data_IF_108136281771
#
_entry.id   IF_108136281771
#
_cell.length_a   1.000
_cell.length_b   1.000
_cell.length_c   1.000
_cell.angle_alpha   90.00
_cell.angle_beta   90.00
_cell.angle_gamma   90.00
#
_symmetry.space_group_name_H-M   'P 1'
#
loop_
_entity.id
_entity.type
_entity.pdbx_description
1 polymer ?
#
# COMPACT_ATOMS: atom_id res chain seq x y z
N UNK A 1 -19.05 -11.08 8.46
CA UNK A 1 -17.72 -11.30 8.52
C UNK A 1 -16.66 -10.79 8.35
N UNK A 2 -16.55 -9.35 8.35
CA UNK A 2 -15.48 -8.41 8.42
C UNK A 2 -15.20 -8.37 9.67
N UNK A 3 -16.10 -7.93 10.84
CA UNK A 3 -15.49 -7.62 11.91
C UNK A 3 -14.53 -9.25 12.81
N UNK A 4 -14.21 -9.88 12.09
CA UNK A 4 -13.70 -10.93 12.72
C UNK A 4 -12.04 -10.90 11.89
N UNK A 5 -12.20 -10.12 11.16
CA UNK A 5 -10.61 -10.11 10.38
C UNK A 5 -9.38 -9.09 11.30
N UNK A 6 -10.18 -8.06 11.59
CA UNK A 6 -9.27 -6.79 12.28
C UNK A 6 -8.81 -7.38 14.08
N UNK A 7 -9.36 -8.54 14.35
CA UNK A 7 -8.73 -9.23 15.74
C UNK A 7 -7.59 -9.50 15.83
N UNK A 8 -6.80 -10.09 14.46
CA UNK A 8 -5.74 -10.90 14.34
C UNK A 8 -4.36 -10.61 13.50
N UNK A 9 -4.35 -9.45 13.38
CA UNK A 9 -3.19 -8.48 13.02
C UNK A 9 -2.50 -7.38 14.15
N UNK A 10 -1.67 -7.52 14.45
CA UNK A 10 -1.09 -6.41 14.89
C UNK A 10 -1.57 -5.46 14.35
N UNK A 11 -2.14 -3.88 14.91
CA UNK A 11 -2.69 -2.67 14.06
C UNK A 11 -1.55 -2.00 14.58
N UNK A 12 -0.49 -2.22 13.38
CA UNK A 12 0.74 -1.43 13.53
C UNK A 12 0.75 -0.68 11.66
N UNK A 13 0.15 -0.68 10.93
CA UNK A 13 -0.30 -0.25 9.43
C UNK A 13 -1.28 -0.29 8.87
N UNK A 14 -1.21 0.04 7.69
CA UNK A 14 -2.88 0.18 6.63
C UNK A 14 -2.76 -1.29 6.44
N UNK A 15 -3.62 -1.91 7.04
CA UNK A 15 -3.64 -3.78 6.88
C UNK A 15 -5.18 -3.66 5.91
N UNK A 16 -6.18 -3.21 5.59
CA UNK A 16 -7.26 -2.89 4.95
C UNK A 16 -7.73 -1.85 3.62
N UNK A 17 -7.31 -1.91 2.55
CA UNK A 17 -7.99 -1.01 1.20
C UNK A 17 -9.34 -1.35 0.92
N UNK A 18 -9.89 -0.64 0.16
CA UNK A 18 -10.82 -1.15 -1.01
C UNK A 18 -10.69 -0.41 -2.44
N UNK A 19 -10.84 -1.51 -3.15
CA UNK A 19 -10.75 -1.27 -4.66
C UNK A 19 -11.75 -0.46 -5.09
N UNK A 20 -11.33 1.18 -5.77
CA UNK A 20 -12.30 2.05 -6.19
C UNK A 20 -13.65 1.09 -7.82
N UNK A 21 -14.49 2.05 -7.53
CA UNK A 21 -15.13 1.46 -8.60
C UNK A 21 -14.50 1.49 -9.98
N UNK A 22 -14.84 0.84 -10.69
CA UNK A 22 -14.53 0.42 -12.00
C UNK A 22 -14.45 1.39 -12.88
N UNK A 23 -15.29 2.15 -13.33
CA UNK A 23 -15.38 3.63 -14.02
C UNK A 23 -14.27 4.48 -13.43
N UNK A 24 -14.06 4.38 -11.92
CA UNK A 24 -13.18 5.78 -11.34
C UNK A 24 -11.69 5.29 -11.76
N UNK A 25 -11.80 3.83 -11.54
CA UNK A 25 -10.19 3.09 -12.13
C UNK A 25 -9.87 3.67 -13.37
N UNK A 26 -10.98 3.34 -14.39
CA UNK A 26 -10.48 3.33 -15.77
C UNK A 26 -10.41 4.61 -16.34
N UNK A 27 -11.32 5.66 -15.69
CA UNK A 27 -11.35 6.67 -16.49
C UNK A 27 -9.70 7.75 -15.75
N UNK A 28 -9.97 7.38 -13.78
CA UNK A 28 -8.40 8.59 -13.32
C UNK A 28 -6.87 7.85 -14.13
N UNK A 29 -7.58 6.51 -14.16
CA UNK A 29 -5.78 6.29 -14.64
C UNK A 29 -5.81 6.03 -15.94
N UNK A 30 -6.70 5.84 -17.08
CA UNK A 30 -6.90 5.88 -18.31
C UNK A 30 -6.18 4.07 -18.54
N UNK A 31 -6.96 2.82 -18.16
CA UNK A 31 -7.02 2.12 -18.29
C UNK A 31 -8.16 1.08 -18.39
N UNK A 32 -7.85 0.14 -19.29
CA UNK A 32 -8.85 -0.84 -19.01
C UNK A 32 -8.51 -2.11 -18.37
N UNK A 33 -9.79 -2.58 -17.47
CA UNK A 33 -9.95 -3.25 -16.41
C UNK A 33 -10.54 -4.43 -16.97
N UNK A 34 -10.26 -5.38 -16.75
CA UNK A 34 -10.58 -6.98 -17.21
C UNK A 34 -12.17 -7.55 -17.07
N UNK A 35 -13.02 -7.96 -17.53
CA UNK A 35 -13.89 -8.11 -17.20
C UNK A 35 -14.31 -8.87 -15.40
N UNK A 36 -13.37 -9.34 -15.20
CA UNK A 36 -13.50 -10.09 -14.04
C UNK A 36 -13.21 -8.95 -12.46
N UNK A 37 -12.82 -7.69 -12.87
CA UNK A 37 -12.35 -7.04 -11.99
C UNK A 37 -13.77 -6.92 -10.95
N UNK A 38 -13.65 -6.65 -9.71
CA UNK A 38 -14.50 -6.31 -8.98
C UNK A 38 -14.24 -5.42 -7.82
N UNK A 39 -15.39 -4.72 -7.24
CA UNK A 39 -14.83 -3.91 -5.99
C UNK A 39 -14.57 -4.40 -5.15
N UNK A 40 -13.64 -4.46 -4.11
CA UNK A 40 -13.88 -5.32 -3.24
C UNK A 40 -12.62 -4.85 -2.16
N UNK A 41 -12.69 -4.99 -0.65
CA UNK A 41 -11.78 -4.75 0.56
C UNK A 41 -10.60 -6.20 0.21
N UNK A 42 -9.92 -5.16 0.17
CA UNK A 42 -8.54 -6.00 -0.03
C UNK A 42 -7.13 -6.39 1.20
N UNK A 43 -7.86 -7.45 2.38
CA UNK A 43 -6.47 -7.54 2.97
C UNK A 43 -5.20 -7.95 2.43
N UNK A 44 -4.24 -7.93 3.71
CA UNK A 44 -2.59 -8.98 3.27
C UNK A 44 -3.03 -10.02 3.28
N UNK A 45 -2.31 -10.62 1.81
CA UNK A 45 -2.10 -11.39 1.21
C UNK A 45 -3.60 -11.98 -0.05
N UNK A 46 -4.56 -11.27 0.11
CA UNK A 46 -5.31 -11.58 -0.88
C UNK A 46 -5.17 -10.64 -2.27
N UNK A 47 -5.63 -11.06 -3.28
CA UNK A 47 -5.73 -10.60 -4.41
C UNK A 47 -5.97 -9.24 -4.32
N UNK A 48 -5.50 -8.19 -5.25
CA UNK A 48 -5.92 -6.93 -5.52
C UNK A 48 -5.26 -6.50 -6.72
N UNK A 49 -5.51 -5.06 -6.72
CA UNK A 49 -5.27 -4.57 -8.10
C UNK A 49 -3.58 -3.29 -8.22
N UNK A 50 -2.45 -3.63 -9.05
CA UNK A 50 -2.01 -2.63 -9.28
C UNK A 50 -1.84 -2.46 -10.08
N UNK A 51 -0.88 -1.04 -10.76
CA UNK A 51 -0.80 -0.52 -12.00
C UNK A 51 0.62 -0.48 -12.10
N UNK A 52 1.03 -1.34 -12.95
CA UNK A 52 2.82 -0.97 -13.54
C UNK A 52 3.07 -0.13 -14.74
N UNK A 53 4.12 0.05 -15.59
CA UNK A 53 4.49 0.82 -16.44
C UNK A 53 3.95 -0.53 -17.50
N UNK A 54 3.80 0.05 -18.42
CA UNK A 54 3.71 -0.87 -20.13
C UNK A 54 4.33 0.05 -21.06
N UNK A 55 4.47 -0.53 -22.13
CA UNK A 55 4.91 -0.08 -23.29
C UNK A 55 4.69 1.38 -23.57
N UNK A 56 3.34 1.48 -23.18
CA UNK A 56 1.97 2.30 -23.43
C UNK A 56 1.45 2.76 -22.06
N UNK A 57 1.70 3.49 -21.51
CA UNK A 57 0.48 3.95 -20.28
C UNK A 57 0.71 2.77 -19.10
N UNK A 58 -0.28 2.69 -18.92
CA UNK A 58 -0.24 1.84 -17.43
C UNK A 58 -0.91 0.71 -17.67
N UNK A 59 -0.25 -0.82 -17.25
CA UNK A 59 -0.76 -2.15 -17.40
C UNK A 59 -1.64 -2.92 -16.03
N UNK A 60 -2.99 -2.92 -15.99
CA UNK A 60 -3.58 -3.06 -14.85
C UNK A 60 -3.00 -4.67 -14.46
N UNK A 61 -2.35 -4.95 -13.24
CA UNK A 61 -2.56 -6.20 -12.69
C UNK A 61 -3.00 -7.01 -11.55
N UNK A 62 -3.59 -7.94 -11.90
CA UNK A 62 -3.95 -8.45 -10.36
C UNK A 62 -3.35 -9.65 -9.87
N UNK A 63 -2.74 -9.20 -8.45
CA UNK A 63 -1.95 -9.71 -7.70
C UNK A 63 -1.64 -9.89 -5.78
N UNK A 64 -0.79 -10.26 -5.65
CA UNK A 64 -1.01 -10.78 -3.68
C UNK A 64 -0.54 -9.45 -3.61
N UNK A 65 -1.65 -9.03 -2.29
CA UNK A 65 -1.21 -7.70 -1.69
C UNK A 65 0.17 -8.23 -0.43
N UNK A 66 0.97 -8.52 -0.81
CA UNK A 66 2.01 -8.71 0.34
C UNK A 66 3.29 -9.28 -0.32
N UNK A 67 3.95 -8.94 -1.27
CA UNK A 67 5.00 -9.15 -1.85
C UNK A 67 5.75 -10.42 -1.32
N UNK A 68 6.03 -11.32 -2.46
CA UNK A 68 6.65 -12.64 -2.15
C UNK A 68 8.51 -12.00 -2.63
N UNK A 69 9.09 -12.93 -1.65
CA UNK A 69 10.48 -12.51 -1.47
C UNK A 69 11.24 -13.26 -2.45
N UNK A 70 12.04 -12.44 -3.32
CA UNK A 70 13.42 -13.50 -4.48
C UNK A 70 13.63 -14.60 -3.72
N UNK A 71 13.14 -15.69 -4.51
CA UNK A 71 14.17 -17.12 -3.76
C UNK A 71 13.08 -17.71 -2.62
N UNK A 72 11.96 -17.16 -2.48
CA UNK A 72 11.21 -17.73 -1.21
C UNK A 72 10.38 -19.40 -1.96
N UNK A 73 10.31 -19.75 -1.05
CA UNK A 73 10.13 -21.42 -1.67
C UNK A 73 8.21 -21.52 -1.16
N UNK A 74 7.64 -20.85 -0.70
CA UNK A 74 6.57 -20.62 -0.47
C UNK A 74 6.20 -19.42 -1.15
N UNK A 75 4.55 -18.56 -1.01
CA UNK A 75 4.02 -18.00 -1.66
C UNK A 75 3.82 -16.94 -0.20
N UNK A 76 3.46 -17.65 1.07
CA UNK A 76 3.14 -16.73 2.18
C UNK A 76 4.45 -16.95 2.98
N UNK A 77 4.78 -16.42 3.59
CA UNK A 77 5.55 -16.25 4.63
C UNK A 77 5.39 -17.53 5.93
N UNK A 78 6.19 -17.89 6.46
CA UNK A 78 5.74 -18.98 7.15
C UNK A 78 5.74 -18.46 8.69
N UNK A 79 6.12 -17.63 9.03
CA UNK A 79 5.54 -16.83 10.15
C UNK A 79 4.33 -16.25 9.50
N UNK A 80 3.27 -16.31 10.63
CA UNK A 80 2.15 -15.42 10.65
C UNK A 80 2.15 -14.20 11.29
N UNK A 81 3.34 -14.06 12.30
CA UNK A 81 4.01 -12.68 12.12
C UNK A 81 4.56 -11.75 10.85
N UNK A 82 4.81 -12.17 10.20
CA UNK A 82 5.82 -11.16 9.00
C UNK A 82 4.50 -10.94 8.08
N UNK A 83 4.51 -10.38 7.98
CA UNK A 83 3.92 -9.34 6.49
C UNK A 83 4.54 -8.37 5.93
N UNK A 84 4.27 -8.81 4.46
CA UNK A 84 4.98 -8.24 3.52
C UNK A 84 4.27 -7.15 2.90
N UNK A 85 3.08 -6.82 2.94
CA UNK A 85 2.20 -5.80 2.23
C UNK A 85 2.51 -4.48 2.36
N UNK A 86 3.07 -3.84 2.99
CA UNK A 86 3.94 -2.79 3.84
C UNK A 86 5.28 -2.81 3.68
N UNK A 87 5.50 -1.96 2.98
CA UNK A 87 7.43 -1.60 2.72
C UNK A 87 8.15 -0.21 3.52
N UNK A 88 8.29 -0.20 4.38
CA UNK A 88 9.21 0.89 4.92
C UNK A 88 10.25 1.78 4.04
N UNK A 89 9.56 2.72 3.69
CA UNK A 89 10.82 4.01 2.95
C UNK A 89 12.26 3.62 3.36
N UNK A 90 11.93 3.85 4.85
CA UNK A 90 13.72 3.99 5.47
C UNK A 90 14.29 2.51 5.45
N UNK A 91 13.87 1.72 4.83
CA UNK A 91 14.54 0.01 4.98
C UNK A 91 14.00 -0.89 3.92
N UNK A 92 13.57 0.18 2.57
CA UNK A 92 13.02 -0.70 1.36
C UNK A 92 14.29 -0.90 0.51
N UNK A 93 15.54 -0.35 0.57
CA UNK A 93 16.73 -1.05 -0.41
C UNK A 93 17.78 -1.90 0.40
N UNK A 94 17.53 -2.01 1.58
CA UNK A 94 18.33 -2.81 2.36
C UNK A 94 17.48 -4.37 2.41
N UNK A 95 16.31 -4.53 3.11
CA UNK A 95 15.17 -5.38 2.98
C UNK A 95 15.13 -6.50 1.96
N UNK A 96 15.31 -7.83 2.18
CA UNK A 96 15.60 -8.62 1.12
C UNK A 96 14.39 -8.87 0.12
N UNK A 97 13.02 -8.57 0.94
CA UNK A 97 11.92 -9.19 -0.10
C UNK A 97 11.49 -7.62 -1.04
N UNK A 98 11.84 -6.42 -0.34
CA UNK A 98 11.76 -5.28 -1.14
C UNK A 98 12.86 -4.61 -2.10
N UNK A 99 14.34 -5.17 -1.56
CA UNK A 99 15.19 -4.14 -2.13
C UNK A 99 15.80 -4.80 -3.76
N UNK A 100 15.34 -5.91 -4.17
CA UNK A 100 15.57 -6.12 -5.47
C UNK A 100 14.36 -5.47 -6.53
N UNK A 101 13.25 -5.56 -6.09
CA UNK A 101 12.10 -4.45 -6.72
C UNK A 101 12.52 -3.20 -6.86
N UNK A 102 13.22 -2.46 -6.03
CA UNK A 102 13.27 -0.91 -5.52
C UNK A 102 14.45 -0.44 -6.29
N UNK A 103 15.41 -1.64 -6.46
CA UNK A 103 16.84 -1.13 -7.47
C UNK A 103 16.24 -1.23 -8.39
N UNK A 104 15.67 -2.31 -9.16
CA UNK A 104 15.44 -2.78 -10.46
C UNK A 104 14.01 -1.56 -11.02
N UNK A 105 13.92 -0.90 -9.77
CA UNK A 105 12.77 0.60 -10.58
C UNK A 105 11.17 0.07 -11.03
N UNK A 106 10.83 -1.60 -10.18
CA UNK A 106 9.95 -2.01 -10.15
C UNK A 106 8.58 -1.41 -9.35
N UNK A 107 8.19 0.24 -9.63
CA UNK A 107 7.21 0.45 -8.64
C UNK A 107 5.85 0.82 -9.51
N UNK A 108 5.11 0.64 -8.89
CA UNK A 108 3.66 0.97 -9.61
C UNK A 108 2.67 1.87 -8.53
N UNK A 109 1.04 2.07 -9.30
CA UNK A 109 0.34 2.87 -8.59
C UNK A 109 -1.01 1.69 -7.99
N UNK A 110 -1.33 1.70 -6.68
CA UNK A 110 -2.54 0.73 -5.99
C UNK A 110 -3.62 1.81 -5.93
N UNK A 111 -4.65 1.88 -6.90
CA UNK A 111 -6.02 2.44 -6.69
C UNK A 111 -6.46 1.83 -5.57
N UNK A 112 -7.07 2.73 -4.97
CA UNK A 112 -8.17 2.36 -3.49
C UNK A 112 -9.05 3.61 -3.60
N UNK A 113 -10.54 3.16 -3.44
CA UNK A 113 -11.01 4.09 -2.98
C UNK A 113 -11.57 5.08 -1.51
N UNK A 114 -10.27 4.10 -0.54
CA UNK A 114 -9.65 4.42 0.76
C UNK A 114 -9.06 3.68 1.03
N UNK A 115 -8.59 3.67 2.44
CA UNK A 115 -7.60 2.60 3.23
C UNK A 115 -8.08 2.83 4.95
N UNK A 116 -7.69 1.70 5.33
CA UNK A 116 -8.50 1.82 6.79
C UNK A 116 -7.11 1.80 7.59
N UNK A 117 -7.24 3.00 8.80
CA UNK A 117 -6.58 2.85 9.84
C UNK A 117 -7.31 2.96 11.19
N UNK A 118 -6.48 2.63 12.24
CA UNK A 118 -7.19 2.44 13.47
C UNK A 118 -6.69 3.80 14.21
N UNK A 119 -8.14 4.23 14.17
CA UNK A 119 -7.52 5.69 15.12
C UNK A 119 -7.88 5.48 16.97
N UNK A 120 -6.87 5.81 17.68
CA UNK A 120 -6.24 5.87 18.71
C UNK A 120 -6.64 7.05 20.11
N UNK A 121 -6.92 7.94 19.42
CA UNK A 121 -7.22 9.68 19.99
C UNK A 121 -7.87 9.07 21.14
N UNK A 122 -9.07 8.44 21.34
CA UNK A 122 -10.08 7.96 22.62
C UNK A 122 -9.38 6.76 23.35
N UNK A 123 -8.31 6.59 23.37
CA UNK A 123 -7.48 5.50 23.71
C UNK A 123 -7.90 3.95 23.62
N UNK A 124 -9.35 3.91 22.80
CA UNK A 124 -9.86 2.54 22.15
C UNK A 124 -9.42 2.80 20.17
N UNK A 125 -9.78 2.02 20.27
CA UNK A 125 -9.55 1.45 18.80
C UNK A 125 -10.85 2.27 17.82
N UNK A 126 -10.60 3.35 17.03
CA UNK A 126 -12.02 3.04 16.20
C UNK A 126 -11.33 3.20 15.15
N UNK A 127 -11.77 2.48 13.69
CA UNK A 127 -11.67 2.70 12.58
C UNK A 127 -12.18 3.25 11.60
N UNK A 128 -10.86 4.08 11.03
CA UNK A 128 -10.88 5.60 9.96
C UNK A 128 -11.02 4.75 9.12
N UNK A 129 -11.87 5.32 8.05
CA UNK A 129 -11.67 5.06 6.42
C UNK A 129 -11.48 6.59 5.65
N UNK A 130 -10.03 6.41 5.17
CA UNK A 130 -9.53 7.73 4.26
C UNK A 130 -9.90 7.75 3.43
N UNK A 131 -10.31 8.75 3.24
CA UNK A 131 -11.01 9.14 1.13
C UNK A 131 -10.72 9.93 0.76
N UNK A 132 -10.13 10.65 -0.54
CA UNK A 132 -9.91 11.74 -1.13
C UNK A 132 -10.98 12.74 -0.63
N UNK A 133 -10.69 14.07 -0.95
CA UNK A 133 -11.75 15.09 -0.71
C UNK A 133 -12.01 15.55 -2.22
N UNK A 134 -11.34 15.10 -2.89
CA UNK A 134 -12.27 15.61 -4.48
C UNK A 134 -12.76 14.34 -4.67
N UNK A 135 -12.88 13.01 -3.79
CA UNK A 135 -13.78 11.97 -4.48
C UNK A 135 -13.20 10.94 -5.64
N UNK A 136 -11.78 10.98 -6.19
CA UNK A 136 -11.16 10.89 -6.99
C UNK A 136 -10.30 9.59 -6.50
N UNK A 137 -9.94 8.55 -6.58
CA UNK A 137 -9.48 7.23 -5.85
C UNK A 137 -8.02 7.71 -5.58
N UNK A 138 -7.21 7.06 -4.77
CA UNK A 138 -6.02 7.47 -3.88
C UNK A 138 -5.32 6.61 -4.82
N UNK A 139 -4.16 7.05 -5.56
CA UNK A 139 -2.70 6.41 -6.65
C UNK A 139 -1.94 5.84 -4.68
N UNK A 140 -1.81 4.99 -4.54
CA UNK A 140 -0.93 4.79 -3.33
C UNK A 140 0.63 4.36 -4.37
N UNK A 141 1.52 4.72 -3.46
CA UNK A 141 2.72 4.04 -4.25
C UNK A 141 2.89 2.91 -3.90
N UNK A 142 3.56 2.31 -4.44
CA UNK A 142 3.90 0.58 -3.98
C UNK A 142 4.89 -0.06 -5.42
N UNK A 143 5.54 -1.07 -4.69
CA UNK A 143 6.66 -1.98 -5.52
C UNK A 143 5.71 -3.32 -5.77
N UNK A 144 6.41 -3.41 -6.77
CA UNK A 144 5.99 -5.35 -7.54
C UNK A 144 7.01 -6.07 -8.08
N UNK A 145 6.43 -7.06 -8.28
CA UNK A 145 7.30 -8.40 -8.62
C UNK A 145 7.22 -9.72 -9.01
N UNK A 146 7.07 -10.31 -10.02
CA UNK A 146 6.55 -11.74 -9.93
C UNK A 146 7.28 -12.57 -9.41
N UNK A 147 7.37 -13.89 -9.27
CA UNK A 147 7.75 -14.85 -8.26
C UNK A 147 7.13 -15.96 -9.52
N UNK A 148 7.84 -17.32 -9.33
CA UNK A 148 7.83 -18.41 -10.11
C UNK A 148 7.80 -19.01 -8.84
N UNK A 149 6.56 -19.87 -8.52
CA UNK A 149 6.14 -21.15 -7.44
C UNK A 149 7.50 -22.57 -8.29
N UNK A 150 8.22 -22.49 -7.13
CA UNK A 150 9.53 -23.55 -7.67
C UNK A 150 8.67 -24.88 -7.83
N UNK A 151 7.49 -25.10 -7.20
CA UNK A 151 7.10 -26.60 -7.11
C UNK A 151 5.97 -26.53 -8.25
N UNK A 152 5.24 -25.50 -8.97
CA UNK A 152 4.20 -25.69 -10.39
C UNK A 152 4.69 -25.08 -10.95
N UNK A 153 6.02 -24.01 -11.33
CA UNK A 153 6.00 -23.03 -12.46
C UNK A 153 5.02 -22.43 -12.40
N UNK A 154 4.03 -21.69 -11.44
CA UNK A 154 3.01 -20.83 -12.03
C UNK A 154 3.78 -19.17 -11.26
N UNK A 155 3.75 -18.38 -12.59
CA UNK A 155 3.86 -17.40 -12.36
C UNK A 155 3.23 -16.01 -11.43
N UNK A 156 3.31 -16.37 -10.49
CA UNK A 156 2.59 -15.02 -9.55
C UNK A 156 2.61 -13.82 -9.38
N UNK A 157 2.70 -12.62 -9.72
CA UNK A 157 2.25 -11.27 -9.53
C UNK A 157 2.09 -10.63 -7.84
N UNK A 158 3.41 -10.27 -7.21
CA UNK A 158 2.92 -9.51 -5.84
C UNK A 158 3.31 -8.44 -5.96
N UNK A 159 2.50 -7.18 -4.86
CA UNK A 159 2.94 -5.99 -5.24
C UNK A 159 2.98 -5.64 -3.18
N UNK A 160 3.17 -4.59 -2.76
CA UNK A 160 3.43 -4.08 -1.76
C UNK A 160 3.33 -2.62 -1.71
N UNK A 161 2.68 -1.48 -0.52
CA UNK A 161 2.67 -0.37 -0.47
C UNK A 161 3.93 0.33 0.28
N UNK A 162 4.14 1.46 0.05
CA UNK A 162 5.13 2.18 0.46
C UNK A 162 4.51 2.95 1.47
N UNK A 163 5.53 2.92 3.17
CA UNK A 163 5.50 3.43 4.16
C UNK A 163 6.12 4.61 4.77
N UNK A 164 5.39 5.77 5.27
CA UNK A 164 6.37 6.47 5.79
C UNK A 164 6.27 6.63 7.07
N UNK A 165 7.10 7.13 7.73
CA UNK A 165 6.84 8.02 9.50
C UNK A 165 5.72 9.15 9.01
N UNK A 166 5.11 9.38 10.08
CA UNK A 166 3.95 10.18 10.38
C UNK A 166 3.81 10.85 11.82
N UNK A 167 4.85 10.72 12.73
CA UNK A 167 4.43 11.16 13.96
C UNK A 167 4.46 12.44 14.64
N UNK A 168 5.22 13.38 13.16
CA UNK A 168 5.21 14.65 13.34
C UNK A 168 3.70 15.33 12.45
N UNK A 169 3.02 14.17 11.90
CA UNK A 169 2.00 15.06 11.35
C UNK A 169 0.92 14.93 11.66
N UNK A 170 0.14 16.16 12.45
CA UNK A 170 -1.40 16.14 13.38
C UNK A 170 -2.36 15.58 12.56
N UNK A 171 -3.13 14.73 13.08
CA UNK A 171 -4.22 13.68 13.14
C UNK A 171 -3.90 11.89 12.71
N UNK A 172 -3.04 12.14 11.58
CA UNK A 172 -2.08 10.93 11.33
C UNK A 172 -1.22 10.11 12.03
N UNK A 173 -1.15 10.93 13.27
CA UNK A 173 0.08 10.65 14.50
C UNK A 173 -1.14 10.38 15.56
N UNK A 174 -2.21 10.21 15.48
CA UNK A 174 -3.40 9.98 16.23
C UNK A 174 -3.50 8.44 15.65
N UNK A 175 -3.19 7.82 14.61
CA UNK A 175 -3.33 6.28 14.12
C UNK A 175 -2.67 5.09 14.96
N UNK A 176 -2.78 4.34 14.73
CA UNK A 176 -2.07 2.64 15.52
C UNK A 176 -2.07 2.97 17.25
N UNK A 177 -2.15 2.12 17.87
CA UNK A 177 -1.87 2.20 19.23
C UNK A 177 -0.87 2.35 19.66
N UNK A 178 -0.41 3.37 20.16
CA UNK A 178 0.68 3.50 20.89
C UNK A 178 1.45 2.99 21.40
N UNK A 179 2.41 2.55 21.27
CA UNK A 179 3.73 1.64 22.26
C UNK A 179 4.26 2.22 23.79
N UNK A 180 3.51 1.87 24.81
CA UNK A 180 3.92 2.33 26.03
C UNK A 180 6.01 2.40 26.35
N UNK A 181 6.46 1.44 25.73
CA UNK A 181 8.17 1.43 25.28
C UNK A 181 8.71 2.50 24.62
N UNK A 182 8.03 3.20 24.06
CA UNK A 182 8.78 4.23 23.07
C UNK A 182 8.16 5.46 23.52
N UNK A 183 8.84 6.67 23.44
CA UNK A 183 8.68 8.04 24.07
C UNK A 183 7.62 8.70 23.34
N UNK A 184 7.04 9.40 23.74
CA UNK A 184 5.56 9.88 23.50
C UNK A 184 5.79 10.47 21.73
N UNK A 185 6.61 11.28 21.53
CA UNK A 185 6.80 11.77 20.29
C UNK A 185 7.76 10.89 19.23
N UNK A 186 8.15 9.83 19.48
CA UNK A 186 8.80 8.58 18.92
C UNK A 186 7.96 7.46 18.79
N UNK A 187 6.81 7.47 18.21
CA UNK A 187 5.80 5.95 18.13
C UNK A 187 5.94 5.23 17.38
N UNK A 188 6.95 6.01 15.97
CA UNK A 188 6.82 5.44 14.53
C UNK A 188 5.58 5.09 13.79
N UNK A 189 4.25 6.02 14.01
CA UNK A 189 3.61 5.99 13.57
C UNK A 189 3.92 6.46 11.89
N UNK A 190 2.63 5.03 11.45
CA UNK A 190 2.86 4.97 9.73
C UNK A 190 1.70 5.18 8.55
N UNK A 191 2.13 5.48 7.75
CA UNK A 191 0.83 6.18 6.66
C UNK A 191 1.06 5.50 5.39
N UNK A 192 0.50 5.51 4.26
CA UNK A 192 0.54 5.26 3.06
C UNK A 192 1.48 6.36 2.61
N UNK A 193 1.95 6.10 1.63
CA UNK A 193 2.10 7.52 0.52
C UNK A 193 1.25 7.57 -0.76
N UNK A 194 0.31 8.05 -0.61
CA UNK A 194 -0.21 8.39 -2.21
C UNK A 194 0.30 9.54 -2.72
N UNK A 195 0.26 9.59 -4.12
CA UNK A 195 0.77 10.13 -5.27
C UNK A 195 -0.17 10.97 -6.20
N UNK A 196 0.07 12.29 -6.21
CA UNK A 196 -0.79 13.32 -7.24
C UNK A 196 -0.20 12.38 -8.47
N UNK A 197 -1.47 13.10 -9.72
CA UNK A 197 -1.47 12.70 -11.07
C UNK A 197 -0.24 13.01 -11.64
N UNK A 198 0.41 14.67 -11.27
CA UNK A 198 1.38 14.85 -12.10
C UNK A 198 2.72 14.20 -11.41
N UNK A 199 2.56 13.59 -10.38
CA UNK A 199 4.19 12.42 -9.81
C UNK A 199 4.03 11.47 -10.28
N UNK A 200 2.95 11.19 -10.89
CA UNK A 200 3.17 9.14 -11.14
C UNK A 200 4.17 8.84 -12.19
N UNK A 201 4.72 10.12 -13.40
CA UNK A 201 5.03 9.75 -14.77
C UNK A 201 6.76 9.44 -13.15
N UNK A 202 7.28 10.60 -12.93
CA UNK A 202 8.27 10.71 -11.81
C UNK A 202 8.37 9.18 -10.97
N UNK A 203 7.67 8.99 -10.27
CA UNK A 203 7.44 7.54 -9.11
C UNK A 203 7.53 6.33 -10.53
N UNK A 204 7.29 6.55 -11.74
CA UNK A 204 7.08 5.00 -12.27
C UNK A 204 8.42 4.95 -12.88
N UNK A 205 9.05 5.61 -13.46
CA UNK A 205 10.37 5.87 -14.37
C UNK A 205 11.67 6.78 -14.15
N UNK A 206 11.13 7.68 -13.22
CA UNK A 206 12.15 8.08 -12.76
C UNK A 206 13.42 7.41 -11.69
N UNK A 207 14.65 8.21 -11.47
CA UNK A 207 15.63 7.32 -10.56
C UNK A 207 15.20 7.16 -9.28
N UNK A 208 16.10 6.73 -8.32
CA UNK A 208 15.84 6.23 -7.09
C UNK A 208 15.30 7.76 -6.75
N UNK A 209 16.72 8.54 -6.22
CA UNK A 209 16.74 9.36 -5.67
C UNK A 209 15.11 10.73 -5.95
N UNK A 210 14.51 10.18 -7.54
CA UNK A 210 13.36 11.44 -7.72
C UNK A 210 12.34 10.46 -7.36
N UNK A 211 12.17 9.11 -6.92
CA UNK A 211 10.94 8.88 -6.13
C UNK A 211 11.43 8.71 -4.84
N UNK A 212 12.16 8.79 -3.87
CA UNK A 212 12.53 9.31 -2.55
C UNK A 212 11.70 10.49 -2.84
N UNK A 213 12.09 11.23 -3.07
CA UNK A 213 11.51 12.99 -3.45
C UNK A 213 10.30 12.97 -3.02
N UNK A 214 9.09 12.05 -3.70
CA UNK A 214 8.21 11.66 -3.62
C UNK A 214 7.65 11.12 -2.31
N UNK A 215 8.32 10.77 -1.99
CA UNK A 215 7.88 9.92 -0.12
C UNK A 215 7.66 10.70 0.68
N UNK A 216 6.66 11.44 0.87
CA UNK A 216 6.29 12.77 1.37
C UNK A 216 4.35 12.32 1.72
N UNK A 217 4.52 12.89 3.02
CA UNK A 217 2.59 12.99 3.78
C UNK A 217 1.86 14.14 2.68
N UNK A 218 0.84 13.77 2.31
CA UNK A 218 0.12 14.64 1.48
C UNK A 218 -0.63 15.70 2.07
N UNK A 219 -1.05 16.35 2.04
CA UNK A 219 -1.51 17.58 2.31
C UNK A 219 -3.01 17.21 3.08
N UNK A 220 -3.21 17.73 4.42
CA UNK A 220 -4.19 17.11 5.20
C UNK A 220 -5.45 17.41 4.37
N UNK A 221 -5.64 18.55 3.79
CA UNK A 221 -6.80 19.29 3.01
C UNK A 221 -7.39 17.79 2.01
N UNK A 222 -6.53 17.26 1.40
CA UNK A 222 -6.69 15.98 0.50
C UNK A 222 -7.53 14.99 1.15
N UNK A 223 -7.81 14.69 2.39
CA UNK A 223 -8.10 13.67 3.06
C UNK A 223 -10.05 14.25 3.64
N UNK A 224 -10.83 13.27 3.34
CA UNK A 224 -12.20 13.65 4.10
C UNK A 224 -11.61 12.59 5.76
N UNK A 225 -11.93 13.50 6.91
CA UNK A 225 -11.44 13.43 7.81
C UNK A 225 -13.21 12.51 8.74
N UNK A 226 -13.20 11.66 9.27
CA UNK A 226 -14.30 11.04 10.04
C UNK A 226 -14.57 12.26 11.12
N UNK A 227 -16.18 13.11 11.40
CA UNK A 227 -16.33 13.99 12.02
C UNK A 227 -16.30 13.19 13.26
#
# INVERSE_FOLDING_TARGET
QHARWAARYSATMCNLYHLAPRLHVETYFRVQLAPEYRELAVGPFNTGLFLRPAAQGLDPVFGQWGMIAPGSKTRRPTSRAILTNNARSETVDSRPTYRTAWRAGQRCLIPAAWYQEPNWETGRNVWWRLTRADAEPWAIAGLWSEWTDPATGEVLPSYTMITQNCDDVPVLNLMHRPDPKRAPDKQDKRTVVPLEKGDWDTWLHGTIEQAEALIKVPPLELFVLPA
#
